data_IF_299064115071
#
_entry.id   IF_299064115071
#
_cell.length_a   1.000
_cell.length_b   1.000
_cell.length_c   1.000
_cell.angle_alpha   90.00
_cell.angle_beta   90.00
_cell.angle_gamma   90.00
#
_symmetry.space_group_name_H-M   'P 1'
#
loop_
_entity.id
_entity.type
_entity.pdbx_description
1 polymer ?
#
# COMPACT_ATOMS: atom_id res chain seq x y z
N UNK A 1 -1.46 3.22 13.95
CA UNK A 1 -0.17 4.65 13.03
C UNK A 1 -1.05 5.70 12.41
N UNK A 2 -0.53 6.90 13.11
CA UNK A 2 -1.02 8.51 13.43
C UNK A 2 -1.09 8.96 12.19
N UNK A 3 -1.75 10.41 11.86
CA UNK A 3 -1.48 10.94 10.52
C UNK A 3 0.03 11.62 10.82
N UNK A 4 0.65 12.13 11.25
CA UNK A 4 1.79 12.51 11.31
C UNK A 4 2.86 11.14 10.81
N UNK A 5 3.08 10.00 11.49
CA UNK A 5 3.80 8.83 11.07
C UNK A 5 3.24 8.79 9.56
N UNK A 6 1.91 8.45 9.28
CA UNK A 6 1.64 8.38 8.01
C UNK A 6 2.18 9.32 7.10
N UNK A 7 2.40 11.05 7.17
CA UNK A 7 3.14 11.55 6.50
C UNK A 7 4.46 11.46 6.44
N UNK A 8 5.31 11.57 7.49
CA UNK A 8 6.38 11.87 7.49
C UNK A 8 7.30 10.06 6.71
N UNK A 9 6.61 9.06 7.38
CA UNK A 9 7.22 7.72 6.88
C UNK A 9 6.78 7.05 5.75
N UNK A 10 5.56 7.84 5.07
CA UNK A 10 5.11 6.86 3.78
C UNK A 10 4.43 7.94 2.90
N UNK A 11 4.15 9.04 3.25
CA UNK A 11 3.90 10.21 2.21
C UNK A 11 4.71 10.57 1.39
N UNK A 12 6.03 11.54 2.07
CA UNK A 12 7.00 12.12 1.69
C UNK A 12 8.06 11.09 1.43
N UNK A 13 8.11 10.03 2.17
CA UNK A 13 9.69 9.40 1.59
C UNK A 13 9.10 8.44 0.41
N UNK A 14 8.08 8.08 0.34
CA UNK A 14 7.71 6.64 -0.65
C UNK A 14 6.95 7.48 -1.58
N UNK A 15 5.58 8.25 -1.20
CA UNK A 15 4.30 8.24 -2.36
C UNK A 15 5.00 9.32 -3.20
N UNK A 16 5.22 10.42 -2.48
CA UNK A 16 5.54 11.65 -3.92
C UNK A 16 6.92 11.11 -4.43
N UNK A 17 7.89 10.39 -3.85
CA UNK A 17 8.98 10.60 -4.92
C UNK A 17 8.24 9.51 -6.60
N UNK A 18 7.69 8.24 -5.83
CA UNK A 18 7.52 7.03 -6.94
C UNK A 18 6.16 8.17 -7.69
N UNK A 19 5.13 8.72 -7.43
CA UNK A 19 4.14 9.78 -8.22
C UNK A 19 4.96 10.31 -9.14
N UNK A 20 5.74 10.99 -9.10
CA UNK A 20 6.54 12.35 -9.68
C UNK A 20 7.50 11.25 -10.61
N UNK A 21 8.44 10.05 -10.61
CA UNK A 21 9.00 9.50 -11.23
C UNK A 21 8.28 9.10 -12.24
N UNK A 22 6.88 8.37 -12.03
CA UNK A 22 5.94 7.34 -12.91
C UNK A 22 5.11 8.02 -13.29
N UNK A 23 4.78 9.10 -13.05
CA UNK A 23 3.46 10.12 -13.64
C UNK A 23 2.72 9.16 -12.99
N UNK A 24 1.97 8.85 -11.85
CA UNK A 24 1.27 8.00 -11.52
C UNK A 24 0.02 8.32 -10.65
N UNK A 25 -1.15 8.07 -10.08
CA UNK A 25 -1.83 8.97 -9.35
C UNK A 25 -2.27 7.44 -8.15
N UNK A 26 -2.44 8.32 -7.08
CA UNK A 26 -2.01 7.38 -5.87
C UNK A 26 -3.88 7.39 -5.23
N UNK A 27 -3.98 6.06 -4.80
CA UNK A 27 -4.86 5.87 -4.12
C UNK A 27 -4.59 5.47 -3.18
N UNK A 28 -5.80 5.70 -1.73
CA UNK A 28 -5.44 5.00 -0.53
C UNK A 28 -6.78 4.93 0.04
N UNK A 29 -7.25 4.09 0.82
CA UNK A 29 -8.44 4.20 1.54
C UNK A 29 -8.94 5.29 2.50
N UNK A 30 -9.98 5.80 2.60
CA UNK A 30 -10.42 6.49 3.73
C UNK A 30 -10.71 6.70 5.09
N UNK A 31 -9.47 6.12 5.64
CA UNK A 31 -8.94 5.48 7.03
C UNK A 31 -9.01 6.76 8.22
N UNK A 32 -9.46 6.89 8.96
CA UNK A 32 -9.25 8.36 9.73
C UNK A 32 -8.19 8.86 9.66
N UNK A 33 -7.16 8.78 9.02
CA UNK A 33 -5.29 8.99 9.39
C UNK A 33 -4.73 10.06 8.38
N UNK A 34 -6.01 9.54 7.38
CA UNK A 34 -5.71 9.69 5.68
C UNK A 34 -6.40 10.83 5.62
N UNK A 35 -7.57 11.41 5.98
CA UNK A 35 -8.21 12.14 5.76
C UNK A 35 -8.21 13.15 7.22
N UNK A 36 -6.96 13.22 7.79
CA UNK A 36 -6.77 14.25 8.83
C UNK A 36 -5.93 14.97 7.53
N UNK A 37 -6.29 16.66 8.53
CA UNK A 37 -5.82 17.77 7.70
C UNK A 37 -4.51 17.90 7.26
N UNK A 38 -3.60 17.26 7.88
CA UNK A 38 -2.19 17.44 7.58
C UNK A 38 -1.88 16.49 6.41
N UNK A 39 -2.40 15.41 6.49
CA UNK A 39 -2.34 14.11 5.36
C UNK A 39 -2.88 14.92 3.82
N UNK A 40 -3.94 15.61 3.86
CA UNK A 40 -4.36 16.11 2.49
C UNK A 40 -4.01 17.65 2.74
N UNK A 41 -3.68 18.08 2.79
CA UNK A 41 -2.72 19.20 2.90
C UNK A 41 -1.43 18.91 2.16
N UNK A 42 -1.13 17.92 2.85
CA UNK A 42 0.59 17.77 2.34
C UNK A 42 0.36 17.19 0.70
N UNK A 43 -0.65 16.28 0.25
CA UNK A 43 -0.78 15.60 -0.75
C UNK A 43 -0.78 16.76 -1.75
N UNK A 44 -1.80 17.88 -1.64
CA UNK A 44 -2.10 19.18 -2.16
C UNK A 44 -0.49 19.92 -2.53
N UNK A 45 -0.07 20.23 -1.34
CA UNK A 45 1.03 21.03 -1.20
C UNK A 45 2.23 20.30 -2.03
N UNK A 46 2.59 19.23 -2.36
CA UNK A 46 3.08 18.00 -2.60
C UNK A 46 2.45 17.84 -4.34
N UNK A 47 1.41 18.40 -4.64
CA UNK A 47 0.79 18.24 -6.10
C UNK A 47 0.59 16.68 -6.46
N UNK A 48 0.26 15.75 -5.48
CA UNK A 48 -0.11 14.57 -5.51
C UNK A 48 -1.81 14.13 -6.04
N UNK A 49 -1.88 13.69 -7.83
CA UNK A 49 -3.01 13.54 -8.32
C UNK A 49 -3.62 12.14 -6.93
N UNK A 50 -4.83 12.88 -6.39
CA UNK A 50 -5.49 11.37 -5.43
C UNK A 50 -6.32 11.16 -5.83
N UNK A 51 -6.58 9.43 -6.23
CA UNK A 51 -7.86 9.37 -7.02
C UNK A 51 -9.25 9.07 -5.91
N UNK A 52 -9.87 9.87 -6.78
CA UNK A 52 -11.68 9.80 -5.56
C UNK A 52 -11.73 8.06 -5.03
N UNK A 53 -12.16 8.01 -4.00
CA UNK A 53 -12.53 6.83 -3.39
C UNK A 53 -13.87 7.24 -2.93
N UNK A 54 -14.47 5.85 -3.30
CA UNK A 54 -16.25 5.91 -2.29
C UNK A 54 -15.58 5.21 -0.85
N UNK A 55 -16.42 5.95 -0.04
CA UNK A 55 -16.39 5.52 1.22
C UNK A 55 -16.96 3.92 1.69
N UNK A 56 -16.57 3.41 2.51
CA UNK A 56 -17.00 1.81 2.54
C UNK A 56 -16.87 1.04 1.51
N UNK A 57 -16.20 0.72 1.07
CA UNK A 57 -15.91 -0.10 -0.72
C UNK A 57 -14.46 -0.41 -0.56
N UNK A 58 -14.61 -1.74 0.49
CA UNK A 58 -12.93 -1.65 0.65
C UNK A 58 -13.01 -3.28 -0.46
N UNK A 59 -13.84 -3.72 -0.93
CA UNK A 59 -13.95 -5.08 -2.13
C UNK A 59 -13.59 -3.86 -3.25
N UNK A 60 -13.94 -3.42 -3.76
CA UNK A 60 -13.28 -2.40 -4.79
C UNK A 60 -11.72 -2.28 -4.77
N UNK A 61 -10.96 -2.40 -3.48
CA UNK A 61 -9.62 -1.94 -3.01
C UNK A 61 -8.85 -3.10 -4.34
N UNK A 62 -7.83 -2.95 -5.39
CA UNK A 62 -6.88 -3.88 -5.82
C UNK A 62 -5.82 -4.18 -4.53
N UNK A 63 -5.67 -3.88 -3.73
CA UNK A 63 -5.13 -4.14 -2.73
C UNK A 63 -5.37 -5.29 -2.19
N UNK A 64 -6.88 -5.29 -1.97
CA UNK A 64 -6.92 -6.83 -1.62
C UNK A 64 -6.68 -7.63 -1.52
N UNK A 65 -7.28 -8.13 -3.18
CA UNK A 65 -6.30 -8.58 -3.74
C UNK A 65 -4.87 -9.08 -3.65
N UNK A 66 -4.27 -8.11 -3.55
CA UNK A 66 -3.27 -8.65 -3.41
C UNK A 66 -2.70 -8.96 -1.76
N UNK A 67 -3.07 -8.54 -0.85
CA UNK A 67 -3.21 -9.39 0.46
C UNK A 67 -3.93 -10.56 0.32
N UNK A 68 -4.98 -11.23 -0.51
CA UNK A 68 -5.86 -12.55 -0.35
C UNK A 68 -4.41 -13.59 -0.87
N UNK A 69 -4.10 -13.08 -1.53
CA UNK A 69 -2.92 -13.97 -2.91
C UNK A 69 -1.86 -14.02 -1.70
N UNK A 70 -1.33 -12.88 -0.78
CA UNK A 70 -0.16 -13.26 0.22
C UNK A 70 -0.28 -14.09 1.53
N UNK A 71 -1.39 -13.38 1.87
CA UNK A 71 -1.99 -14.99 3.03
C UNK A 71 -2.17 -15.99 2.41
N UNK A 72 -2.68 -16.64 1.59
CA UNK A 72 -2.82 -17.95 0.84
C UNK A 72 -1.50 -18.71 0.76
N UNK A 73 -0.53 -17.59 0.12
CA UNK A 73 1.32 -17.95 0.46
C UNK A 73 1.66 -18.15 1.40
N UNK A 74 1.64 -17.46 2.59
CA UNK A 74 1.71 -18.13 3.82
C UNK A 74 1.57 -18.97 4.79
N UNK A 75 -0.07 -19.21 4.63
CA UNK A 75 -0.51 -20.37 5.27
C UNK A 75 -0.19 -21.71 4.49
N UNK A 76 0.23 -21.41 2.50
CA UNK A 76 1.01 -22.69 1.80
C UNK A 76 2.20 -22.77 3.15
N UNK A 77 2.73 -22.35 3.62
CA UNK A 77 4.51 -22.67 4.14
C UNK A 77 4.14 -23.70 4.62
N UNK A 78 5.67 -24.78 5.19
CA UNK A 78 5.69 -25.77 6.10
C UNK A 78 7.09 -25.43 6.54
N UNK A 79 7.21 -24.57 7.89
CA UNK A 79 5.99 -24.66 8.83
C UNK A 79 5.41 -23.47 8.62
N UNK A 80 3.92 -23.62 8.83
CA UNK A 80 3.08 -21.88 8.74
C UNK A 80 4.12 -21.31 10.01
N UNK A 81 4.22 -20.03 9.87
CA UNK A 81 4.97 -18.98 9.88
C UNK A 81 3.83 -18.74 11.89
N UNK A 82 4.04 -19.05 12.95
CA UNK A 82 3.15 -18.48 14.17
C UNK A 82 3.96 -17.19 14.71
N UNK A 83 5.23 -16.78 14.70
CA UNK A 83 5.03 -15.24 15.06
C UNK A 83 5.40 -14.41 13.63
N UNK A 84 5.62 -13.06 14.42
CA UNK A 84 6.13 -11.84 13.59
C UNK A 84 7.40 -12.11 13.12
N UNK A 85 7.84 -12.25 13.84
CA UNK A 85 10.16 -12.99 13.15
C UNK A 85 9.75 -13.92 12.07
N UNK A 86 9.42 -14.96 12.07
CA UNK A 86 9.40 -16.36 11.22
C UNK A 86 7.80 -15.45 10.20
N UNK A 87 7.19 -14.72 10.06
CA UNK A 87 6.34 -14.00 8.95
C UNK A 87 7.02 -12.70 8.37
N UNK A 88 7.56 -12.18 9.01
CA UNK A 88 8.37 -10.87 8.33
C UNK A 88 9.43 -11.15 7.01
N UNK A 89 10.06 -12.46 6.84
CA UNK A 89 10.64 -12.41 5.77
C UNK A 89 10.03 -13.55 4.75
N UNK A 90 9.06 -14.19 5.15
CA UNK A 90 8.40 -14.87 3.88
C UNK A 90 7.17 -13.49 3.22
N UNK A 91 6.87 -12.73 4.11
CA UNK A 91 6.38 -11.47 3.78
C UNK A 91 6.93 -10.28 2.53
N UNK A 92 8.20 -10.34 2.95
CA UNK A 92 9.11 -9.47 2.11
C UNK A 92 9.14 -10.09 0.43
N UNK A 93 9.29 -11.39 0.75
CA UNK A 93 9.78 -11.89 -0.57
C UNK A 93 8.60 -12.32 -1.12
N UNK A 94 7.35 -12.53 -0.84
CA UNK A 94 6.51 -12.99 -1.41
C UNK A 94 6.02 -11.44 -2.41
N UNK A 95 5.93 -10.75 -1.88
CA UNK A 95 5.36 -9.37 -1.82
C UNK A 95 6.35 -8.91 -3.24
N UNK A 96 7.62 -8.84 -3.56
CA UNK A 96 8.36 -8.96 -4.53
C UNK A 96 7.70 -9.97 -5.90
N UNK A 97 7.19 -11.15 -5.63
CA UNK A 97 6.71 -11.77 -6.66
C UNK A 97 5.06 -11.73 -7.14
N UNK A 98 4.54 -11.07 -6.61
CA UNK A 98 2.96 -10.44 -6.52
C UNK A 98 2.93 -9.32 -7.97
N UNK A 99 4.54 -8.79 -8.30
CA UNK A 99 4.33 -8.37 -9.69
C UNK A 99 5.01 -8.84 -10.41
N UNK A 100 4.51 -9.27 -11.31
CA UNK A 100 5.16 -9.59 -12.97
C UNK A 100 4.77 -8.27 -13.50
N UNK A 101 5.19 -7.58 -14.38
CA UNK A 101 4.27 -7.19 -15.28
C UNK A 101 4.52 -8.32 -16.96
N UNK A 102 3.62 -8.57 -17.16
CA UNK A 102 3.32 -9.64 -18.37
C UNK A 102 4.21 -8.91 -19.32
N UNK A 103 5.45 -9.71 -19.92
CA UNK A 103 6.44 -9.22 -20.95
C UNK A 103 5.38 -9.54 -22.08
N UNK A 104 5.12 -8.52 -22.72
CA UNK A 104 3.80 -9.16 -23.65
C UNK A 104 5.45 -8.90 -24.88
N UNK A 105 5.39 -10.61 -25.50
CA UNK A 105 6.46 -10.22 -26.91
C UNK A 105 5.11 -10.65 -28.14
#
# INVERSE_FOLDING_TARGET
MNAQIYRDEILGPIVVPLIRSHHLIFQHDNARPRDARICTQFLEAENVPVLPWPAYSPDMSPIEHVWDVLDRRVRQRVPVPINIQQLAQPLKRSGTTVYQPQSTA
#
